data_IF_860207563714
#
_entry.id   IF_860207563714
#
_cell.length_a   1.000
_cell.length_b   1.000
_cell.length_c   1.000
_cell.angle_alpha   90.00
_cell.angle_beta   90.00
_cell.angle_gamma   90.00
#
_symmetry.space_group_name_H-M   'P 1'
#
loop_
_entity.id
_entity.type
_entity.pdbx_description
1 polymer ?
#
# COMPACT_ATOMS: atom_id res chain seq x y z
N UNK A 1 13.51 -6.37 54.97
CA UNK A 1 12.58 -6.96 54.38
C UNK A 1 12.29 -6.34 53.17
N UNK A 2 12.45 -6.68 51.69
CA UNK A 2 12.27 -5.75 50.87
C UNK A 2 11.36 -7.18 50.17
N UNK A 3 9.96 -6.13 50.00
CA UNK A 3 8.95 -6.85 49.29
C UNK A 3 9.62 -6.86 47.48
N UNK A 4 9.77 -8.19 46.87
CA UNK A 4 9.81 -8.50 45.70
C UNK A 4 8.20 -7.40 44.87
N UNK A 5 8.91 -6.71 44.04
CA UNK A 5 7.14 -6.67 43.47
C UNK A 5 7.40 -7.77 42.12
N UNK A 6 6.24 -8.68 42.31
CA UNK A 6 6.19 -9.50 40.93
C UNK A 6 5.69 -8.39 40.17
N UNK A 7 5.86 -8.01 39.25
CA UNK A 7 5.27 -7.98 38.02
C UNK A 7 4.41 -8.41 37.28
N UNK A 8 2.89 -7.74 36.71
CA UNK A 8 2.02 -8.82 36.74
C UNK A 8 1.80 -9.59 35.16
N UNK A 9 2.59 -10.60 34.99
CA UNK A 9 2.33 -11.79 33.61
C UNK A 9 1.24 -10.77 33.14
N UNK A 10 1.00 -10.59 31.80
CA UNK A 10 0.30 -9.95 31.22
C UNK A 10 -0.74 -11.26 30.56
N UNK A 11 -2.24 -11.16 30.96
CA UNK A 11 -2.69 -12.48 30.84
C UNK A 11 -2.83 -12.68 29.80
N UNK A 12 -2.84 -12.32 28.40
CA UNK A 12 -3.44 -12.23 26.91
C UNK A 12 -2.46 -12.82 26.74
N UNK A 13 -0.87 -13.13 27.32
CA UNK A 13 0.31 -13.86 26.66
C UNK A 13 -0.73 -15.69 26.05
N UNK A 14 -1.49 -16.03 27.40
CA UNK A 14 -1.90 -17.31 27.28
C UNK A 14 -3.39 -17.74 26.64
N UNK A 15 -4.19 -16.78 26.17
CA UNK A 15 -5.28 -16.65 25.96
C UNK A 15 -5.09 -16.79 24.38
N UNK A 16 -4.92 -18.53 23.65
CA UNK A 16 -5.17 -19.12 22.60
C UNK A 16 -6.24 -18.76 21.78
N UNK A 17 -6.65 -17.66 22.01
CA UNK A 17 -7.49 -16.21 20.79
C UNK A 17 -6.69 -16.35 19.64
N UNK A 18 -5.53 -17.08 19.10
CA UNK A 18 -5.07 -15.81 18.21
C UNK A 18 -6.20 -15.88 16.92
N UNK A 19 -6.06 -14.41 16.74
CA UNK A 19 -7.25 -14.05 15.80
C UNK A 19 -6.05 -14.34 14.69
N UNK A 20 -6.58 -16.07 13.71
CA UNK A 20 -6.22 -15.87 12.83
C UNK A 20 -5.83 -15.11 11.41
N UNK A 21 -4.61 -15.17 11.44
CA UNK A 21 -4.14 -13.80 10.12
C UNK A 21 -5.24 -13.70 9.04
N UNK A 22 -5.32 -12.86 8.43
CA UNK A 22 -6.25 -12.96 7.18
C UNK A 22 -5.40 -13.55 5.90
N UNK A 23 -5.97 -14.28 5.29
CA UNK A 23 -5.58 -15.07 4.25
C UNK A 23 -4.82 -14.61 2.88
N UNK A 24 -4.75 -13.55 2.92
CA UNK A 24 -3.66 -13.06 2.29
C UNK A 24 -2.50 -12.20 3.13
N UNK A 25 -2.73 -12.22 4.31
CA UNK A 25 -1.35 -11.85 5.13
C UNK A 25 0.00 -12.76 4.84
N UNK A 26 1.04 -12.23 4.61
CA UNK A 26 2.09 -12.63 4.99
C UNK A 26 2.67 -13.19 6.44
N UNK A 27 2.17 -13.67 7.09
CA UNK A 27 1.86 -13.90 8.54
C UNK A 27 3.69 -14.12 9.13
N UNK A 28 4.72 -14.07 7.75
CA UNK A 28 6.28 -14.02 8.24
C UNK A 28 6.53 -12.72 8.85
N UNK A 29 5.62 -11.34 8.26
CA UNK A 29 6.34 -10.54 8.87
C UNK A 29 5.45 -9.78 10.39
N UNK A 30 4.54 -10.83 10.89
CA UNK A 30 3.86 -10.52 12.84
C UNK A 30 5.80 -11.21 13.36
N UNK A 31 5.10 -10.30 14.73
CA UNK A 31 6.14 -10.29 16.05
C UNK A 31 5.58 -11.62 16.79
N UNK A 32 6.38 -12.33 17.58
CA UNK A 32 5.53 -13.14 18.13
C UNK A 32 5.00 -12.26 19.68
N UNK A 33 5.77 -11.01 19.57
CA UNK A 33 5.45 -10.30 20.67
C UNK A 33 4.13 -9.57 20.27
N UNK A 34 3.84 -9.63 19.09
CA UNK A 34 2.55 -8.96 19.41
C UNK A 34 1.15 -8.84 19.15
N UNK A 35 0.38 -8.70 20.08
CA UNK A 35 -0.94 -8.87 20.18
C UNK A 35 -1.77 -9.30 19.25
N UNK A 36 -2.77 -10.29 18.93
CA UNK A 36 -3.23 -10.91 18.14
C UNK A 36 -4.56 -9.46 17.63
N UNK A 37 -4.79 -8.47 17.75
CA UNK A 37 -5.48 -7.34 17.72
C UNK A 37 -4.53 -6.21 17.26
N UNK A 38 -3.57 -6.00 17.46
CA UNK A 38 -2.78 -4.89 17.20
C UNK A 38 -1.49 -5.47 16.25
N UNK A 39 -1.73 -6.67 15.24
CA UNK A 39 -0.85 -7.12 14.39
C UNK A 39 -1.22 -6.10 12.91
N UNK A 40 -0.19 -5.74 12.10
CA UNK A 40 -0.06 -5.10 10.98
C UNK A 40 0.03 -6.29 10.23
N UNK A 41 -1.09 -6.44 9.42
CA UNK A 41 -1.09 -7.49 8.18
C UNK A 41 -0.81 -6.58 6.83
N UNK A 42 0.15 -7.61 6.06
CA UNK A 42 0.79 -6.78 5.09
C UNK A 42 0.46 -8.75 3.97
N UNK A 43 0.48 -7.79 2.43
CA UNK A 43 0.36 -9.40 1.56
C UNK A 43 1.56 -8.95 1.30
N UNK A 44 1.67 -10.09 0.08
CA UNK A 44 3.51 -10.36 -0.47
C UNK A 44 2.82 -9.31 -1.69
N UNK A 45 3.85 -9.26 -2.31
CA UNK A 45 4.18 -8.20 -3.42
C UNK A 45 3.05 -8.62 -4.57
N UNK A 46 1.39 -7.95 -5.07
CA UNK A 46 0.42 -8.53 -6.01
C UNK A 46 0.78 -8.04 -7.11
N UNK A 47 1.79 -7.37 -7.72
CA UNK A 47 1.99 -6.76 -8.86
C UNK A 47 2.96 -5.29 -8.64
N UNK A 48 3.54 -5.82 -10.16
CA UNK A 48 4.86 -4.29 -10.18
C UNK A 48 4.41 -4.38 -12.11
N UNK A 49 4.94 -2.60 -12.06
CA UNK A 49 5.19 -2.36 -13.10
C UNK A 49 5.80 -0.99 -13.47
N UNK A 50 6.83 -1.27 -14.37
CA UNK A 50 8.09 0.45 -14.69
C UNK A 50 6.96 0.81 -15.44
N UNK A 51 6.50 1.95 -14.91
CA UNK A 51 5.84 3.37 -15.95
C UNK A 51 6.38 4.05 -17.05
N UNK A 52 6.55 3.61 -18.17
CA UNK A 52 7.37 4.26 -18.92
C UNK A 52 6.73 5.19 -19.44
N UNK A 53 6.11 5.94 -19.68
CA UNK A 53 5.31 7.49 -19.96
C UNK A 53 5.87 8.33 -18.92
N UNK A 54 6.56 7.58 -17.81
CA UNK A 54 7.07 9.16 -16.91
C UNK A 54 8.64 8.77 -16.93
N UNK A 55 9.04 9.97 -16.06
CA UNK A 55 10.52 9.65 -16.12
C UNK A 55 10.86 8.41 -15.13
N UNK A 56 11.15 7.25 -15.78
CA UNK A 56 12.20 6.42 -14.98
C UNK A 56 12.55 6.36 -14.08
N UNK A 57 13.45 7.65 -14.02
CA UNK A 57 14.87 7.71 -13.09
C UNK A 57 14.31 8.61 -11.92
N UNK A 58 13.94 8.70 -10.81
CA UNK A 58 14.10 9.10 -9.61
C UNK A 58 15.62 9.79 -9.23
N UNK A 59 15.77 10.47 -8.74
CA UNK A 59 16.74 11.14 -8.27
C UNK A 59 16.39 11.64 -6.91
N UNK A 60 17.74 10.84 -5.91
CA UNK A 60 17.96 10.81 -4.76
C UNK A 60 19.22 11.23 -4.25
N UNK A 61 19.01 11.89 -3.13
CA UNK A 61 20.32 12.97 -2.37
C UNK A 61 21.12 11.59 -2.01
N UNK A 62 22.50 11.57 -1.90
CA UNK A 62 23.51 10.36 -2.26
C UNK A 62 23.36 10.52 -0.51
N UNK A 63 23.27 9.67 0.92
CA UNK A 63 23.85 9.86 2.03
C UNK A 63 25.19 10.56 2.52
N UNK A 64 25.48 11.74 2.56
CA UNK A 64 26.86 12.08 2.64
C UNK A 64 27.58 12.80 1.56
N UNK A 65 26.68 12.85 0.61
CA UNK A 65 27.26 13.20 -0.44
C UNK A 65 26.55 14.82 -0.71
N UNK A 66 26.91 15.52 -0.19
CA UNK A 66 25.81 17.19 -0.64
C UNK A 66 26.20 17.15 -2.37
N UNK A 67 25.03 17.52 -3.32
CA UNK A 67 25.08 18.02 -4.42
C UNK A 67 25.20 16.62 -5.50
N UNK A 68 25.43 15.66 -5.17
CA UNK A 68 25.23 14.27 -5.55
C UNK A 68 23.91 13.78 -5.51
N UNK A 69 23.27 13.27 -6.61
CA UNK A 69 22.20 12.81 -6.43
C UNK A 69 22.45 11.31 -6.91
N UNK A 70 21.83 9.52 -6.67
CA UNK A 70 21.61 8.75 -7.19
C UNK A 70 20.67 8.29 -7.90
N UNK A 71 20.64 7.69 -9.38
CA UNK A 71 19.61 7.86 -10.12
C UNK A 71 19.49 6.51 -10.51
N UNK A 72 17.74 6.15 -10.63
CA UNK A 72 17.49 4.50 -10.93
C UNK A 72 16.18 4.32 -11.37
N UNK A 73 16.22 2.72 -12.33
CA UNK A 73 14.70 3.19 -12.12
C UNK A 73 14.00 2.74 -10.92
N UNK A 74 12.39 3.38 -10.95
CA UNK A 74 11.72 3.33 -10.29
C UNK A 74 10.49 1.94 -10.48
N UNK A 75 9.98 1.04 -9.91
CA UNK A 75 8.71 0.30 -9.90
C UNK A 75 7.12 0.96 -9.37
N UNK A 76 6.39 0.61 -9.71
CA UNK A 76 4.94 0.91 -8.71
C UNK A 76 4.46 -0.53 -8.59
N UNK A 77 4.87 -0.77 -6.83
CA UNK A 77 4.15 -2.01 -6.72
C UNK A 77 2.90 -1.94 -5.91
N UNK A 78 1.94 -3.04 -5.76
CA UNK A 78 0.88 -3.23 -5.11
C UNK A 78 0.97 -4.13 -4.41
N UNK A 79 0.25 -3.60 -2.75
CA UNK A 79 -0.41 -4.52 -1.83
C UNK A 79 -1.22 -4.37 -1.41
N UNK A 80 -1.49 -5.30 -0.11
CA UNK A 80 -2.61 -4.95 0.50
C UNK A 80 -2.12 -4.65 1.93
N UNK A 81 -2.84 -3.61 2.95
CA UNK A 81 -2.09 -3.43 4.04
C UNK A 81 -3.31 -2.98 4.81
N UNK A 82 -3.28 -3.89 6.11
CA UNK A 82 -4.02 -3.15 6.99
C UNK A 82 -3.08 -2.95 8.37
N UNK A 83 -3.31 -1.73 8.77
CA UNK A 83 -2.68 -1.21 9.78
C UNK A 83 -2.96 -1.38 11.13
N UNK A 84 -2.28 -0.84 12.31
CA UNK A 84 -2.82 -1.05 14.06
C UNK A 84 -4.09 -0.58 14.23
N UNK A 85 -5.19 -1.73 14.37
CA UNK A 85 -6.22 -1.08 14.76
C UNK A 85 -7.20 -0.67 13.82
N UNK A 86 -6.85 -1.02 12.39
CA UNK A 86 -8.06 -1.00 11.43
C UNK A 86 -8.84 -1.81 11.24
N UNK A 87 -9.80 -1.61 10.90
CA UNK A 87 -10.82 -2.61 10.76
C UNK A 87 -10.87 -3.14 9.79
N UNK A 88 -10.54 -2.47 8.61
CA UNK A 88 -10.66 -2.40 6.51
C UNK A 88 -9.35 -2.95 6.66
N UNK A 89 -8.97 -3.73 5.50
CA UNK A 89 -7.35 -3.21 4.81
C UNK A 89 -7.44 -2.22 3.79
N UNK A 90 -6.31 -2.06 3.27
CA UNK A 90 -6.54 -0.92 2.21
C UNK A 90 -5.32 -1.29 0.98
N UNK A 91 -5.79 -1.29 0.15
CA UNK A 91 -4.73 -1.29 -1.42
C UNK A 91 -3.88 -0.43 -1.10
N UNK A 92 -2.46 -0.23 -1.39
CA UNK A 92 -1.43 0.07 -1.65
C UNK A 92 -0.90 0.46 -2.71
N UNK A 93 -0.67 1.35 -3.73
CA UNK A 93 0.20 1.52 -4.61
C UNK A 93 1.29 2.40 -4.35
N UNK A 94 2.49 1.60 -4.37
CA UNK A 94 3.92 2.57 -3.61
C UNK A 94 4.71 2.43 -4.78
N UNK A 95 5.50 3.80 -4.92
CA UNK A 95 6.53 4.16 -5.64
C UNK A 95 7.68 3.21 -5.05
N UNK A 96 8.51 1.80 -5.63
CA UNK A 96 9.69 1.32 -4.88
C UNK A 96 10.95 1.99 -5.48
N UNK A 97 11.03 3.15 -4.95
CA UNK A 97 12.28 4.18 -4.94
C UNK A 97 13.45 3.40 -3.67
N UNK A 98 14.38 2.37 -4.09
CA UNK A 98 15.54 2.08 -3.34
C UNK A 98 15.84 3.01 -2.19
N UNK A 99 14.75 2.28 -0.96
CA UNK A 99 15.48 2.98 0.30
C UNK A 99 14.82 4.31 0.78
N UNK A 100 13.88 4.98 -0.20
CA UNK A 100 14.29 6.23 0.35
C UNK A 100 12.50 6.58 0.70
N UNK A 101 12.33 7.14 1.89
CA UNK A 101 10.95 8.07 2.25
C UNK A 101 10.16 8.55 1.14
N UNK A 102 10.64 9.04 -0.07
CA UNK A 102 10.30 10.18 -0.88
C UNK A 102 9.16 9.64 -2.09
N UNK A 103 8.17 9.05 -1.00
CA UNK A 103 6.61 8.83 -1.77
C UNK A 103 5.94 8.34 -1.45
N UNK A 104 5.32 8.82 -0.54
CA UNK A 104 3.91 8.77 0.00
C UNK A 104 3.14 7.79 -1.30
N UNK A 105 2.89 6.57 -1.35
CA UNK A 105 2.16 5.98 -2.26
C UNK A 105 0.74 6.12 -2.34
N UNK A 106 0.04 5.57 -3.17
CA UNK A 106 -1.44 6.09 -2.93
C UNK A 106 -2.00 4.72 -1.74
N UNK A 107 -2.76 4.88 -1.09
CA UNK A 107 -3.56 4.42 0.22
C UNK A 107 -4.95 4.19 -0.43
N UNK A 108 -5.63 3.32 -0.37
CA UNK A 108 -7.20 3.47 -1.62
C UNK A 108 -7.66 2.49 -0.21
N UNK A 109 -9.35 2.86 0.02
CA UNK A 109 -9.81 2.06 0.82
C UNK A 109 -10.26 1.06 -0.13
N UNK A 110 -11.02 -0.55 0.21
CA UNK A 110 -11.49 -1.06 -0.95
C UNK A 110 -12.68 -0.35 -2.05
N UNK A 111 -13.61 0.30 -1.26
CA UNK A 111 -14.47 1.10 -1.98
C UNK A 111 -13.66 1.96 -3.59
N UNK A 112 -12.75 2.85 -2.40
CA UNK A 112 -12.50 3.60 -3.47
C UNK A 112 -11.66 2.75 -4.65
N UNK A 113 -10.92 1.85 -4.33
CA UNK A 113 -9.99 1.26 -5.36
C UNK A 113 -10.98 0.25 -6.32
N UNK A 114 -12.57 -0.63 -5.94
CA UNK A 114 -13.31 -0.71 -7.27
C UNK A 114 -13.77 0.46 -7.52
N UNK A 115 -13.78 2.25 -7.26
CA UNK A 115 -14.58 2.50 -8.34
C UNK A 115 -13.30 3.26 -9.32
N UNK A 116 -12.02 3.24 -8.53
CA UNK A 116 -11.06 3.39 -9.25
C UNK A 116 -10.74 2.76 -10.44
N UNK A 117 -10.66 0.95 -10.33
CA UNK A 117 -11.15 -0.25 -11.59
C UNK A 117 -11.96 0.42 -12.45
N UNK A 118 -13.18 0.53 -12.02
CA UNK A 118 -14.29 1.09 -12.99
C UNK A 118 -14.40 2.36 -13.77
N UNK A 119 -13.45 3.28 -13.38
CA UNK A 119 -12.78 4.47 -14.14
C UNK A 119 -11.88 3.78 -14.76
N UNK A 120 -11.20 3.49 -14.39
CA UNK A 120 -9.72 2.32 -15.87
C UNK A 120 -10.32 1.89 -16.70
N UNK A 121 -10.93 1.12 -16.20
CA UNK A 121 -11.80 0.18 -17.52
C UNK A 121 -12.56 0.98 -18.44
N UNK A 122 -13.23 1.86 -18.20
CA UNK A 122 -13.88 3.24 -18.96
C UNK A 122 -12.90 3.52 -19.71
N UNK A 123 -11.97 4.10 -19.39
CA UNK A 123 -11.04 4.97 -19.98
C UNK A 123 -10.19 3.93 -20.79
N UNK A 124 -9.84 2.61 -20.35
CA UNK A 124 -9.44 1.46 -21.32
C UNK A 124 -10.15 1.47 -22.71
N UNK A 125 -11.34 1.16 -22.28
CA UNK A 125 -12.84 1.03 -23.55
C UNK A 125 -12.05 2.17 -24.29
N UNK A 126 -12.29 3.61 -24.10
CA UNK A 126 -12.06 4.49 -25.03
C UNK A 126 -11.10 4.88 -25.32
N UNK A 127 -10.05 4.61 -25.42
CA UNK A 127 -8.69 4.50 -25.61
C UNK A 127 -8.04 3.44 -26.34
N UNK A 128 -9.26 2.13 -27.06
CA UNK A 128 -9.30 0.80 -27.51
C UNK A 128 -10.44 1.20 -28.66
N UNK A 129 -11.25 2.40 -29.02
CA UNK A 129 -11.78 2.68 -29.46
C UNK A 129 -10.97 3.47 -30.87
N UNK A 130 -10.93 2.91 -31.58
CA UNK A 130 -9.76 3.45 -32.94
C UNK A 130 -10.44 4.64 -33.51
N UNK A 131 -10.05 5.59 -33.56
CA UNK A 131 -10.72 7.21 -34.01
C UNK A 131 -11.07 6.54 -35.44
N UNK A 132 -12.83 6.17 -35.26
CA UNK A 132 -13.34 6.78 -36.28
C UNK A 132 -14.28 8.08 -35.85
N UNK A 133 -13.87 8.53 -37.12
CA UNK A 133 -14.33 10.10 -37.33
C UNK A 133 -15.44 11.07 -36.07
N UNK A 134 -15.74 10.63 -35.37
CA UNK A 134 -16.27 11.18 -34.17
C UNK A 134 -16.32 11.17 -32.98
N UNK A 135 -16.05 12.08 -32.60
CA UNK A 135 -15.33 12.89 -31.37
C UNK A 135 -16.67 12.34 -30.31
N UNK A 136 -16.03 11.58 -29.41
CA UNK A 136 -17.44 11.09 -28.20
C UNK A 136 -17.30 12.43 -27.17
N UNK A 137 -18.87 12.60 -26.91
CA UNK A 137 -19.07 13.46 -26.08
C UNK A 137 -18.53 12.52 -24.73
N UNK A 138 -17.49 13.23 -24.03
CA UNK A 138 -17.09 12.72 -22.44
C UNK A 138 -18.52 13.02 -21.71
N UNK A 139 -19.14 12.43 -20.90
CA UNK A 139 -20.02 13.28 -20.33
C UNK A 139 -19.50 13.77 -19.23
N UNK A 140 -19.24 15.04 -18.49
CA UNK A 140 -18.80 15.62 -17.39
C UNK A 140 -19.51 14.71 -15.93
N UNK A 141 -18.54 14.42 -14.88
CA UNK A 141 -19.08 13.69 -14.08
C UNK A 141 -19.20 14.78 -13.02
N UNK A 142 -20.30 15.42 -12.39
CA UNK A 142 -20.70 16.74 -12.19
C UNK A 142 -19.76 16.32 -10.28
N UNK A 143 -19.36 17.98 -10.21
CA UNK A 143 -18.85 17.97 -9.08
C UNK A 143 -20.38 18.07 -7.98
N UNK A 144 -20.16 17.22 -6.84
CA UNK A 144 -21.33 17.01 -6.18
C UNK A 144 -20.67 18.09 -4.52
N UNK A 145 -21.50 18.77 -5.13
CA UNK A 145 -21.32 19.95 -3.72
C UNK A 145 -21.75 19.70 -2.43
#
# INVERSE_FOLDING_TARGET
MTKKSKTPTVQWMNDGSSVSCPPWCEGELHSDTDHPDDRVHHSPQLWSFLPKLMNPNYHWPIKGEPGRFDHGPWEVNVYIQQGWREREPSIELVPDMLGSDMGKGLKLTIDEAKKLRSVLDEALALAEVRPSTRRAKLKSVGAAS
#
